data_IF_267975306820
#
_entry.id   IF_267975306820
#
_cell.length_a   1.000
_cell.length_b   1.000
_cell.length_c   1.000
_cell.angle_alpha   90.00
_cell.angle_beta   90.00
_cell.angle_gamma   90.00
#
_symmetry.space_group_name_H-M   'P 1'
#
loop_
_entity.id
_entity.type
_entity.pdbx_description
1 polymer ?
#
# COMPACT_ATOMS: atom_id res chain seq x y z
N UNK A 1 63.96 -0.64 38.63
CA UNK A 1 63.01 -0.23 39.94
C UNK A 1 62.46 0.29 39.55
N UNK A 2 61.14 0.77 40.37
CA UNK A 2 60.05 -0.35 40.97
C UNK A 2 58.78 0.32 40.11
N UNK A 3 57.67 -0.38 39.89
CA UNK A 3 56.00 -0.17 39.93
C UNK A 3 55.01 -0.89 40.24
N UNK A 4 55.01 -1.55 41.33
CA UNK A 4 54.17 -1.97 41.77
C UNK A 4 52.91 -3.35 41.06
N UNK A 5 53.00 -4.45 41.13
CA UNK A 5 52.60 -5.49 40.68
C UNK A 5 51.17 -5.54 41.88
N UNK A 6 50.44 -4.56 41.72
CA UNK A 6 49.03 -4.48 42.40
C UNK A 6 47.85 -4.85 41.57
N UNK A 7 47.34 -5.92 41.58
CA UNK A 7 45.96 -6.50 40.81
C UNK A 7 45.02 -5.59 40.11
N UNK A 8 45.49 -6.56 38.92
CA UNK A 8 44.42 -5.50 37.78
C UNK A 8 42.83 -5.86 38.19
N UNK A 9 42.53 -6.74 39.15
CA UNK A 9 41.29 -6.87 39.54
C UNK A 9 39.95 -5.70 39.59
N UNK A 10 40.60 -4.60 39.20
CA UNK A 10 39.81 -2.79 39.05
C UNK A 10 39.18 -2.96 37.56
N UNK A 11 39.99 -3.68 36.66
CA UNK A 11 39.97 -3.63 35.29
C UNK A 11 39.16 -5.20 34.62
N UNK A 12 39.05 -6.15 35.81
CA UNK A 12 38.83 -7.52 35.21
C UNK A 12 36.79 -7.16 35.47
N UNK A 13 36.29 -7.52 34.39
CA UNK A 13 34.64 -6.93 34.67
C UNK A 13 34.23 -8.37 35.31
N UNK A 14 34.84 -9.43 35.35
CA UNK A 14 33.74 -11.00 36.46
C UNK A 14 34.64 -10.42 37.27
N UNK A 15 35.18 -9.72 38.27
CA UNK A 15 35.80 -8.70 39.43
C UNK A 15 34.44 -8.06 40.31
N UNK A 16 34.70 -8.02 41.66
CA UNK A 16 33.31 -7.90 42.37
C UNK A 16 33.83 -6.14 42.78
N UNK A 17 35.74 -6.04 42.45
CA UNK A 17 35.90 -4.44 41.96
C UNK A 17 35.78 -3.67 41.27
N UNK A 18 34.98 -4.42 40.03
CA UNK A 18 35.38 -3.64 38.67
C UNK A 18 35.09 -2.23 38.94
N UNK A 19 35.72 -1.50 38.38
CA UNK A 19 36.01 0.05 38.16
C UNK A 19 35.42 0.65 37.09
N UNK A 20 34.71 0.70 36.31
CA UNK A 20 33.36 0.91 35.31
C UNK A 20 34.04 2.15 33.97
N UNK A 21 34.46 3.09 35.10
CA UNK A 21 34.98 4.67 34.49
C UNK A 21 36.73 4.37 34.26
N UNK A 22 37.42 3.51 34.92
CA UNK A 22 38.74 3.31 34.93
C UNK A 22 38.89 2.76 33.56
N UNK A 23 38.20 1.41 33.77
CA UNK A 23 38.10 0.26 32.52
C UNK A 23 38.11 1.12 31.36
N UNK A 24 37.26 1.49 31.53
CA UNK A 24 36.54 2.67 29.79
C UNK A 24 37.73 3.26 29.49
N UNK A 25 38.64 4.47 30.72
CA UNK A 25 39.61 4.88 29.71
C UNK A 25 41.18 4.18 29.96
N UNK A 26 41.20 3.31 30.66
CA UNK A 26 42.30 2.47 30.60
C UNK A 26 42.56 1.49 28.40
N UNK A 27 43.94 1.86 28.42
CA UNK A 27 44.41 0.92 27.06
C UNK A 27 44.72 -0.39 27.40
N UNK A 28 44.70 -0.80 28.56
CA UNK A 28 44.90 -2.39 28.90
C UNK A 28 43.82 -3.24 29.32
N UNK A 29 42.71 -2.66 29.00
CA UNK A 29 41.16 -3.69 29.01
C UNK A 29 41.25 -5.05 28.02
N UNK A 30 40.95 -5.93 29.00
CA UNK A 30 40.62 -7.26 28.29
C UNK A 30 39.01 -7.89 28.25
N UNK A 31 38.23 -7.62 26.72
CA UNK A 31 37.10 -8.27 27.31
C UNK A 31 37.34 -10.01 27.44
N UNK A 32 36.24 -10.22 28.30
CA UNK A 32 36.21 -11.68 28.57
C UNK A 32 36.14 -12.53 27.33
N UNK A 33 34.94 -12.08 27.14
CA UNK A 33 34.74 -13.18 25.02
C UNK A 33 35.16 -12.08 24.15
N UNK A 34 36.87 -12.34 23.28
CA UNK A 34 37.34 -11.64 22.29
C UNK A 34 36.92 -12.22 21.26
N UNK A 35 35.62 -12.77 21.08
CA UNK A 35 34.78 -12.99 19.86
C UNK A 35 33.41 -12.38 19.91
N UNK A 36 33.32 -11.85 20.91
CA UNK A 36 31.43 -11.81 21.07
C UNK A 36 31.00 -10.73 19.83
N UNK A 37 30.36 -10.52 19.53
CA UNK A 37 29.74 -10.21 18.14
C UNK A 37 28.90 -8.46 18.81
N UNK A 38 29.86 -7.40 18.51
CA UNK A 38 29.55 -6.11 18.54
C UNK A 38 28.47 -6.01 17.81
N UNK A 39 27.50 -5.19 18.04
CA UNK A 39 26.09 -4.52 17.60
C UNK A 39 26.32 -3.39 17.62
N UNK A 40 25.57 -2.21 16.79
CA UNK A 40 25.98 -1.27 16.57
C UNK A 40 25.27 -0.49 17.64
N UNK A 41 24.33 -0.95 18.14
CA UNK A 41 22.74 -0.15 19.18
C UNK A 41 22.34 -1.69 19.97
N UNK A 42 21.50 -0.78 21.10
CA UNK A 42 21.24 -1.21 22.00
C UNK A 42 19.90 -2.24 21.62
N UNK A 43 19.06 -1.85 21.21
CA UNK A 43 18.02 -2.50 20.33
C UNK A 43 18.66 -3.43 19.22
N UNK A 44 19.54 -3.53 18.64
CA UNK A 44 20.07 -4.56 17.57
C UNK A 44 20.50 -5.86 18.48
N UNK A 45 21.09 -5.30 19.82
CA UNK A 45 21.54 -6.38 20.78
C UNK A 45 19.97 -7.11 21.02
N UNK A 46 19.17 -6.38 22.01
CA UNK A 46 18.05 -6.79 22.41
C UNK A 46 17.04 -7.64 21.30
N UNK A 47 17.52 -7.39 20.28
CA UNK A 47 16.28 -7.64 19.13
C UNK A 47 17.18 -9.54 19.26
N UNK A 48 18.54 -9.90 19.22
CA UNK A 48 19.37 -10.83 18.44
C UNK A 48 19.05 -11.81 19.70
N UNK A 49 19.82 -11.20 21.22
CA UNK A 49 19.51 -11.66 22.38
C UNK A 49 18.24 -12.41 22.79
N UNK A 50 17.01 -11.71 22.53
CA UNK A 50 15.48 -12.22 22.66
C UNK A 50 14.44 -12.97 21.68
N UNK A 51 15.66 -13.19 20.27
CA UNK A 51 15.42 -14.01 19.15
C UNK A 51 14.02 -13.40 18.30
N UNK A 52 14.10 -12.33 18.57
CA UNK A 52 12.29 -11.48 17.67
C UNK A 52 13.26 -11.58 16.52
N UNK A 53 12.10 -11.82 15.83
CA UNK A 53 12.20 -11.55 13.92
C UNK A 53 11.52 -9.88 14.16
N UNK A 54 13.03 -9.30 13.19
CA UNK A 54 12.84 -7.93 12.73
C UNK A 54 11.10 -7.84 11.91
N UNK A 55 10.41 -6.42 12.38
CA UNK A 55 9.50 -6.32 11.31
C UNK A 55 10.13 -4.61 10.55
N UNK A 56 10.40 -4.98 9.29
CA UNK A 56 10.79 -3.63 8.32
C UNK A 56 9.81 -3.23 7.73
N UNK A 57 9.25 -2.08 8.51
CA UNK A 57 8.67 -0.93 7.48
C UNK A 57 9.41 -0.50 6.37
N UNK A 58 9.11 -0.76 5.31
CA UNK A 58 9.40 -0.02 3.56
C UNK A 58 8.68 0.88 3.42
N UNK A 59 8.71 2.34 3.07
CA UNK A 59 8.84 3.29 2.39
C UNK A 59 9.08 2.82 0.81
N UNK A 60 8.73 3.71 -0.27
CA UNK A 60 8.75 2.98 -1.96
C UNK A 60 9.07 4.54 -2.47
N UNK A 61 9.98 4.95 -3.67
CA UNK A 61 9.73 5.34 -4.87
C UNK A 61 11.49 5.44 -5.39
N UNK A 62 11.84 4.60 -6.00
CA UNK A 62 11.72 3.80 -7.57
C UNK A 62 12.55 5.03 -8.65
N UNK A 63 13.05 4.38 -9.10
CA UNK A 63 14.02 5.36 -10.34
C UNK A 63 14.44 3.60 -11.02
N UNK A 64 13.38 4.20 -12.51
CA UNK A 64 13.97 3.19 -13.34
C UNK A 64 13.42 3.78 -15.02
N UNK A 65 13.85 3.97 -15.78
CA UNK A 65 13.93 4.33 -17.44
C UNK A 65 14.07 5.94 -17.07
N UNK A 66 15.34 5.37 -17.89
CA UNK A 66 16.16 6.66 -18.40
C UNK A 66 17.58 6.53 -18.65
N UNK A 67 17.65 4.74 -19.62
CA UNK A 67 18.58 5.22 -20.56
C UNK A 67 18.11 4.29 -21.90
N UNK A 68 18.35 5.32 -22.73
CA UNK A 68 18.07 5.41 -24.41
C UNK A 68 17.24 6.89 -24.83
N UNK A 69 19.16 7.51 -24.15
CA UNK A 69 19.25 9.21 -25.82
C UNK A 69 20.48 8.99 -25.36
N UNK A 70 21.39 8.86 -25.86
CA UNK A 70 23.03 9.45 -25.81
C UNK A 70 23.55 10.29 -26.67
N UNK A 71 23.10 11.34 -25.70
CA UNK A 71 23.48 12.69 -26.25
C UNK A 71 24.01 13.82 -24.79
N UNK A 72 25.27 13.77 -24.34
CA UNK A 72 25.57 14.61 -23.43
C UNK A 72 24.80 14.99 -22.07
N UNK A 73 24.80 14.03 -21.55
CA UNK A 73 24.24 14.22 -20.24
C UNK A 73 25.83 14.61 -19.21
N UNK A 74 25.85 15.40 -18.50
CA UNK A 74 27.13 15.42 -17.42
C UNK A 74 27.83 14.01 -16.57
N UNK A 75 28.15 13.30 -16.93
CA UNK A 75 28.92 12.14 -16.08
C UNK A 75 29.38 12.72 -15.37
N UNK A 76 28.31 12.83 -13.74
CA UNK A 76 28.95 13.26 -12.35
C UNK A 76 30.58 12.22 -12.21
N UNK A 77 31.42 13.05 -12.34
CA UNK A 77 32.59 12.82 -11.89
C UNK A 77 33.34 12.08 -10.75
N UNK A 78 32.31 11.50 -9.29
CA UNK A 78 32.43 10.59 -8.52
C UNK A 78 33.87 9.78 -8.77
N UNK A 79 34.54 10.15 -7.76
CA UNK A 79 36.25 9.19 -7.79
C UNK A 79 35.51 7.54 -6.95
N UNK A 80 36.01 7.28 -7.65
CA UNK A 80 35.75 5.36 -7.25
C UNK A 80 34.96 4.93 -5.97
N UNK A 81 35.31 5.15 -4.63
CA UNK A 81 35.23 5.67 -3.53
C UNK A 81 33.98 6.62 -3.11
N UNK A 82 33.91 7.24 -3.84
CA UNK A 82 32.49 8.23 -3.94
C UNK A 82 30.96 7.66 -4.27
N UNK A 83 31.38 6.96 -5.19
CA UNK A 83 30.07 6.00 -5.37
C UNK A 83 29.22 5.87 -4.50
N UNK A 84 27.76 5.90 -4.54
CA UNK A 84 26.81 5.24 -3.85
C UNK A 84 27.26 3.57 -3.75
N UNK A 85 27.33 3.38 -2.78
CA UNK A 85 27.71 1.84 -2.36
C UNK A 85 26.90 0.94 -2.68
N UNK A 86 27.09 0.05 -3.47
CA UNK A 86 26.19 -1.24 -4.21
C UNK A 86 25.78 -1.23 -2.98
N UNK A 87 24.32 -0.98 -2.75
CA UNK A 87 23.26 -1.71 -1.63
C UNK A 87 23.47 -3.08 -2.00
N UNK A 88 24.41 -3.76 -1.01
CA UNK A 88 24.66 -5.24 -0.82
C UNK A 88 22.82 -5.97 -0.88
N UNK A 89 22.56 -6.24 -2.35
CA UNK A 89 21.29 -7.23 -2.09
C UNK A 89 21.20 -8.11 -1.07
N UNK A 90 20.43 -8.05 0.00
CA UNK A 90 20.62 -8.74 1.09
C UNK A 90 20.08 -10.23 0.59
N UNK A 91 21.21 -10.87 0.03
CA UNK A 91 20.78 -12.21 -0.49
C UNK A 91 21.83 -12.55 0.48
N UNK A 92 20.71 -13.36 1.68
CA UNK A 92 20.88 -14.33 2.66
C UNK A 92 21.33 -15.14 2.01
N UNK A 93 23.07 -15.15 1.79
CA UNK A 93 23.92 -16.73 1.40
C UNK A 93 23.59 -17.87 1.84
N UNK A 94 23.46 -17.73 3.24
CA UNK A 94 23.21 -18.55 4.11
C UNK A 94 21.61 -19.09 3.89
N UNK A 95 20.68 -19.05 3.38
CA UNK A 95 19.91 -20.02 2.72
C UNK A 95 19.79 -20.13 0.88
N UNK A 96 20.54 -21.35 0.69
CA UNK A 96 20.63 -21.64 -0.44
C UNK A 96 19.82 -21.02 -1.81
N UNK A 97 20.62 -20.40 -2.42
CA UNK A 97 20.08 -20.73 -3.83
C UNK A 97 19.10 -19.91 -4.26
N UNK A 98 18.04 -20.16 -4.19
CA UNK A 98 16.93 -20.00 -4.71
C UNK A 98 16.18 -18.93 -4.72
N UNK A 99 16.53 -17.85 -3.56
CA UNK A 99 15.67 -16.47 -3.55
C UNK A 99 15.71 -15.39 -4.14
N UNK A 100 16.61 -15.25 -5.73
CA UNK A 100 16.46 -14.57 -6.68
C UNK A 100 15.66 -14.63 -7.51
N UNK A 101 15.55 -16.07 -8.02
CA UNK A 101 14.60 -17.19 -8.86
C UNK A 101 13.36 -16.98 -8.50
N UNK A 102 13.14 -16.71 -7.03
CA UNK A 102 11.97 -16.93 -6.65
C UNK A 102 11.28 -15.12 -6.65
N UNK A 103 11.46 -14.43 -6.72
CA UNK A 103 11.49 -12.65 -6.94
C UNK A 103 10.49 -12.09 -8.01
N UNK A 104 10.91 -13.16 -9.16
CA UNK A 104 10.27 -12.94 -10.32
C UNK A 104 8.48 -13.45 -10.90
N UNK A 105 8.56 -14.52 -9.80
CA UNK A 105 6.83 -15.09 -9.59
C UNK A 105 5.84 -14.52 -8.37
N UNK A 106 6.84 -13.28 -7.68
CA UNK A 106 5.63 -12.71 -6.66
C UNK A 106 5.16 -11.37 -6.76
N UNK A 107 4.00 -11.90 -7.78
CA UNK A 107 3.05 -10.65 -8.68
C UNK A 107 1.91 -11.08 -7.97
N UNK A 108 0.71 -10.03 -8.06
CA UNK A 108 -0.55 -9.99 -7.21
C UNK A 108 -1.41 -11.17 -7.88
N UNK A 109 -1.56 -11.30 -9.02
CA UNK A 109 -1.97 -12.37 -9.86
C UNK A 109 -1.16 -14.01 -9.17
N UNK A 110 -0.51 -14.39 -9.01
CA UNK A 110 0.48 -15.52 -8.36
C UNK A 110 -0.26 -15.78 -7.08
N UNK A 111 -0.34 -14.38 -6.26
CA UNK A 111 -1.03 -14.40 -4.49
C UNK A 111 -2.74 -14.41 -4.85
N UNK A 112 -3.35 -13.99 -5.97
CA UNK A 112 -4.79 -14.43 -5.90
C UNK A 112 -4.65 -15.95 -6.05
N UNK A 113 -4.65 -16.55 -6.99
CA UNK A 113 -4.02 -17.66 -7.15
C UNK A 113 -4.28 -18.86 -6.14
N UNK A 114 -3.22 -18.73 -5.50
CA UNK A 114 -2.82 -19.20 -4.07
C UNK A 114 -3.70 -18.66 -3.04
N UNK A 115 -4.94 -17.89 -2.53
CA UNK A 115 -5.52 -17.12 -1.45
C UNK A 115 -6.38 -18.20 -1.11
N UNK A 116 -5.87 -18.61 0.26
CA UNK A 116 -6.61 -19.30 0.98
C UNK A 116 -8.08 -18.75 2.33
N UNK A 117 -9.14 -19.34 2.19
CA UNK A 117 -10.19 -18.70 3.47
C UNK A 117 -11.00 -17.37 2.66
N UNK A 118 -11.70 -16.90 3.26
CA UNK A 118 -12.68 -15.70 2.85
C UNK A 118 -12.01 -15.28 1.57
N UNK A 119 -10.92 -15.27 0.99
CA UNK A 119 -10.32 -14.50 -0.32
C UNK A 119 -10.97 -15.71 -1.38
N UNK A 120 -10.61 -17.14 -0.77
CA UNK A 120 -11.09 -17.55 -1.73
C UNK A 120 -12.15 -17.76 -3.10
N UNK A 121 -13.08 -16.93 -1.93
CA UNK A 121 -14.78 -17.01 -2.59
C UNK A 121 -14.47 -16.05 -3.42
N UNK A 122 -13.42 -14.94 -3.38
CA UNK A 122 -13.36 -14.04 -4.59
C UNK A 122 -12.74 -14.47 -5.55
N UNK A 123 -11.81 -15.92 -5.20
CA UNK A 123 -11.17 -16.17 -6.82
C UNK A 123 -12.29 -17.25 -6.91
N UNK A 124 -13.11 -18.01 -6.76
CA UNK A 124 -14.09 -18.74 -7.23
C UNK A 124 -15.02 -17.74 -7.94
N UNK A 125 -15.60 -16.81 -7.34
CA UNK A 125 -16.15 -15.99 -8.17
C UNK A 125 -15.68 -15.28 -9.76
N UNK A 126 -14.29 -14.86 -9.22
CA UNK A 126 -13.83 -14.35 -10.37
C UNK A 126 -13.59 -15.67 -11.76
N UNK A 127 -13.21 -16.77 -11.43
CA UNK A 127 -13.14 -17.65 -12.09
C UNK A 127 -14.63 -18.61 -12.63
N UNK A 128 -15.43 -18.29 -12.19
CA UNK A 128 -16.93 -18.84 -12.21
C UNK A 128 -17.66 -18.02 -12.84
N UNK A 129 -17.02 -16.31 -12.99
CA UNK A 129 -17.53 -15.49 -13.64
C UNK A 129 -19.09 -14.75 -13.14
N UNK A 130 -18.94 -15.12 -11.41
CA UNK A 130 -20.44 -14.94 -10.91
C UNK A 130 -20.21 -13.40 -10.89
N UNK A 131 -21.60 -13.11 -10.50
CA UNK A 131 -22.00 -11.27 -10.21
C UNK A 131 -21.35 -11.54 -8.65
N UNK A 132 -20.91 -10.33 -8.12
CA UNK A 132 -21.20 -9.78 -6.43
C UNK A 132 -22.20 -8.64 -6.25
N UNK A 133 -22.20 -8.60 -5.30
CA UNK A 133 -22.25 -7.13 -4.51
C UNK A 133 -21.74 -6.59 -3.71
N UNK A 134 -21.07 -5.64 -3.98
CA UNK A 134 -19.86 -5.00 -2.92
C UNK A 134 -20.67 -3.60 -2.64
N UNK A 135 -20.76 -3.75 -0.93
CA UNK A 135 -21.40 -2.64 -0.52
C UNK A 135 -20.17 -1.43 -0.56
N UNK A 136 -20.30 0.25 -0.74
CA UNK A 136 -19.83 0.87 -0.10
C UNK A 136 -19.63 1.44 0.99
N UNK A 137 -18.52 1.64 1.91
CA UNK A 137 -18.69 2.43 2.94
C UNK A 137 -19.02 4.37 2.72
N UNK A 138 -19.96 4.73 3.31
CA UNK A 138 -19.44 6.23 3.55
C UNK A 138 -18.95 6.73 4.98
N UNK A 139 -19.11 7.99 5.04
CA UNK A 139 -18.46 8.55 6.37
C UNK A 139 -18.86 7.79 8.01
N UNK A 140 -20.48 7.39 8.24
CA UNK A 140 -20.69 7.36 9.32
C UNK A 140 -22.27 5.73 8.90
N UNK A 141 -22.23 5.68 7.70
CA UNK A 141 -22.97 4.36 7.20
C UNK A 141 -22.62 3.94 5.75
N UNK A 142 -23.34 3.29 5.78
CA UNK A 142 -23.11 2.30 4.25
C UNK A 142 -23.64 3.62 3.27
N UNK A 143 -22.71 3.62 1.71
CA UNK A 143 -23.11 4.58 1.22
C UNK A 143 -23.96 4.06 -0.35
N UNK A 144 -23.95 2.71 -0.18
CA UNK A 144 -24.43 2.15 -1.98
C UNK A 144 -23.99 0.63 -1.75
N UNK A 145 -24.60 -0.05 -2.87
CA UNK A 145 -23.40 -1.37 -3.68
C UNK A 145 -23.09 -0.84 -5.03
N UNK A 146 -22.17 -1.63 -5.60
CA UNK A 146 -21.73 -2.00 -6.72
C UNK A 146 -22.38 -3.77 -6.84
N UNK A 147 -22.98 -3.58 -8.02
CA UNK A 147 -23.18 -5.48 -8.91
C UNK A 147 -22.38 -5.03 -9.54
N UNK A 148 -21.03 -6.22 -9.98
CA UNK A 148 -19.86 -6.44 -10.51
C UNK A 148 -19.51 -7.55 -11.35
N UNK A 149 -18.95 -8.10 -11.88
CA UNK A 149 -17.94 -8.89 -11.64
C UNK A 149 -16.88 -8.71 -11.35
N UNK A 150 -15.88 -9.72 -10.75
CA UNK A 150 -14.34 -9.87 -10.31
C UNK A 150 -13.93 -9.91 -11.47
N UNK A 151 -12.80 -8.63 -11.84
CA UNK A 151 -11.37 -8.92 -12.50
C UNK A 151 -10.31 -9.49 -12.10
N UNK A 152 -10.34 -8.83 -10.55
CA UNK A 152 -8.86 -9.00 -9.85
C UNK A 152 -9.20 -8.36 -8.69
N UNK A 153 -8.15 -9.25 -7.83
CA UNK A 153 -8.48 -8.84 -5.93
C UNK A 153 -7.41 -8.78 -5.52
N UNK A 154 -6.78 -8.40 -4.27
CA UNK A 154 -5.77 -8.12 -3.38
C UNK A 154 -6.20 -8.46 -1.96
N UNK A 155 -4.97 -8.44 -0.89
CA UNK A 155 -4.84 -9.16 0.16
C UNK A 155 -5.63 -7.53 1.28
N UNK A 156 -4.89 -6.35 0.70
CA UNK A 156 -6.18 -5.36 0.79
C UNK A 156 -7.27 -4.85 0.61
N UNK A 157 -8.10 -6.18 0.28
CA UNK A 157 -10.09 -6.17 -0.71
C UNK A 157 -9.70 -4.92 -1.90
N UNK A 158 -8.65 -4.77 -2.28
CA UNK A 158 -8.71 -3.40 -3.26
C UNK A 158 -9.56 -4.78 -4.49
N UNK A 159 -10.97 -4.07 -4.92
CA UNK A 159 -11.18 -5.20 -6.16
C UNK A 159 -10.98 -3.99 -7.56
N UNK A 160 -10.63 -4.70 -8.68
CA UNK A 160 -10.72 -4.40 -9.88
C UNK A 160 -11.98 -5.36 -10.91
N UNK A 161 -13.07 -4.68 -11.08
CA UNK A 161 -14.24 -4.72 -11.22
C UNK A 161 -14.68 -4.59 -12.67
N UNK A 162 -15.41 -5.62 -13.35
CA UNK A 162 -15.65 -5.24 -14.74
C UNK A 162 -17.92 -5.07 -15.06
N UNK A 163 -17.95 -4.42 -15.63
CA UNK A 163 -19.78 -4.03 -15.83
C UNK A 163 -20.24 -4.04 -14.70
N UNK A 164 -20.02 -2.97 -13.60
CA UNK A 164 -20.50 -2.49 -12.74
C UNK A 164 -21.73 -1.49 -13.04
N UNK A 165 -22.75 -1.99 -11.73
CA UNK A 165 -23.96 -1.27 -11.89
C UNK A 165 -23.61 -0.61 -10.53
N UNK A 166 -23.37 0.57 -10.38
CA UNK A 166 -23.18 1.46 -9.39
C UNK A 166 -24.24 2.04 -8.70
N UNK A 167 -25.41 1.73 -7.68
CA UNK A 167 -26.04 2.41 -7.09
C UNK A 167 -25.98 3.06 -5.62
N UNK A 168 -25.85 4.52 -5.40
CA UNK A 168 -25.76 5.43 -4.76
C UNK A 168 -26.98 6.49 -3.98
N UNK A 169 -26.78 6.65 -3.14
CA UNK A 169 -27.56 7.91 -2.33
C UNK A 169 -26.90 8.82 -2.00
N UNK A 170 -27.54 9.95 -2.68
CA UNK A 170 -26.80 11.76 -2.20
C UNK A 170 -27.79 12.44 -1.89
N UNK A 171 -27.78 13.21 -1.11
CA UNK A 171 -28.48 14.67 -0.64
C UNK A 171 -29.18 15.19 -1.99
N UNK A 172 -30.08 15.68 -1.84
CA UNK A 172 -30.90 16.81 -3.17
C UNK A 172 -30.62 18.21 -2.92
N UNK A 173 -29.51 18.32 -3.73
CA UNK A 173 -29.07 19.60 -3.89
C UNK A 173 -30.15 20.87 -4.65
N UNK A 174 -31.27 21.34 -4.14
CA UNK A 174 -32.10 22.05 -4.98
C UNK A 174 -31.96 23.13 -4.62
N UNK A 175 -31.13 23.84 -6.06
CA UNK A 175 -30.91 25.40 -5.76
C UNK A 175 -32.55 26.08 -6.37
N UNK A 176 -32.68 26.76 -5.29
CA UNK A 176 -33.69 27.71 -5.29
C UNK A 176 -33.66 28.61 -6.88
N UNK A 177 -34.20 28.99 -7.64
CA UNK A 177 -33.29 30.14 -8.42
C UNK A 177 -33.50 31.29 -7.45
N UNK A 178 -32.59 31.99 -8.35
CA UNK A 178 -32.05 33.35 -7.59
C UNK A 178 -33.46 34.23 -7.27
N UNK A 179 -34.26 34.32 -8.62
CA UNK A 179 -35.79 34.87 -8.80
C UNK A 179 -36.75 33.98 -8.82
N UNK A 180 -37.42 33.95 -7.87
CA UNK A 180 -38.52 33.10 -7.48
C UNK A 180 -39.43 33.11 -8.92
N UNK A 181 -39.12 33.09 -10.39
CA UNK A 181 -39.73 32.47 -11.02
C UNK A 181 -39.97 30.64 -11.31
N UNK A 182 -40.96 30.45 -11.76
CA UNK A 182 -41.53 28.95 -11.88
C UNK A 182 -40.33 27.99 -12.66
N UNK A 183 -40.04 27.05 -12.24
CA UNK A 183 -38.46 26.52 -13.20
C UNK A 183 -40.18 25.91 -14.05
N UNK A 184 -39.79 26.57 -15.43
CA UNK A 184 -40.82 25.97 -16.61
C UNK A 184 -39.93 24.80 -17.07
N UNK A 185 -40.75 23.39 -16.97
CA UNK A 185 -39.80 22.09 -17.04
C UNK A 185 -39.48 21.73 -18.56
N UNK A 186 -39.63 22.82 -19.51
CA UNK A 186 -39.56 22.48 -21.30
C UNK A 186 -38.32 23.61 -21.52
N UNK A 187 -37.56 24.22 -20.64
CA UNK A 187 -37.01 24.68 -21.16
C UNK A 187 -35.64 24.47 -20.68
N UNK A 188 -35.54 23.85 -19.63
CA UNK A 188 -34.47 22.79 -19.15
C UNK A 188 -33.77 21.72 -19.66
N UNK A 189 -35.02 21.28 -20.50
CA UNK A 189 -34.90 19.85 -21.26
C UNK A 189 -34.43 20.10 -22.42
N UNK A 190 -34.64 21.79 -23.69
CA UNK A 190 -33.68 22.01 -24.17
C UNK A 190 -32.47 22.72 -24.28
N UNK A 191 -32.52 23.05 -23.25
CA UNK A 191 -31.09 22.78 -22.75
C UNK A 191 -29.73 22.36 -22.24
N UNK A 192 -30.74 21.58 -22.05
CA UNK A 192 -29.88 19.53 -21.62
C UNK A 192 -29.54 18.83 -23.33
N UNK A 193 -30.57 19.00 -23.90
CA UNK A 193 -30.69 18.21 -25.34
C UNK A 193 -29.45 19.01 -26.06
N UNK A 194 -29.52 20.01 -26.10
CA UNK A 194 -28.45 21.33 -26.80
C UNK A 194 -26.97 20.81 -26.44
N UNK A 195 -26.81 20.39 -25.10
CA UNK A 195 -25.58 19.89 -24.78
C UNK A 195 -25.25 18.40 -25.22
N UNK A 196 -25.69 17.66 -25.67
CA UNK A 196 -25.87 16.28 -25.87
C UNK A 196 -25.18 16.67 -27.32
N UNK A 197 -25.58 17.56 -28.23
CA UNK A 197 -25.29 17.39 -29.39
C UNK A 197 -23.30 17.89 -29.86
N UNK A 198 -22.72 18.72 -28.82
CA UNK A 198 -21.40 18.44 -28.67
C UNK A 198 -20.94 16.94 -28.41
N UNK A 199 -20.62 16.25 -29.84
CA UNK A 199 -19.98 15.17 -30.36
C UNK A 199 -18.26 15.17 -29.44
N UNK A 200 -17.59 15.87 -28.90
CA UNK A 200 -16.66 16.24 -27.97
C UNK A 200 -16.71 15.69 -26.68
N UNK A 201 -18.15 15.79 -26.14
CA UNK A 201 -18.45 15.41 -24.93
C UNK A 201 -19.17 13.50 -24.70
N UNK A 202 -19.83 13.18 -26.22
CA UNK A 202 -20.16 11.70 -25.91
C UNK A 202 -18.75 10.87 -25.68
N UNK A 203 -18.27 11.42 -25.94
CA UNK A 203 -16.04 10.38 -25.58
C UNK A 203 -15.71 11.02 -24.17
N UNK A 204 -16.17 11.42 -23.58
CA UNK A 204 -15.63 11.80 -22.67
C UNK A 204 -17.12 11.10 -21.55
N UNK A 205 -16.65 9.77 -20.86
CA UNK A 205 -17.20 8.63 -20.32
C UNK A 205 -17.43 9.06 -18.97
N UNK A 206 -18.77 9.93 -19.05
CA UNK A 206 -19.38 10.01 -18.30
C UNK A 206 -20.69 9.60 -17.97
N UNK A 207 -20.74 7.99 -17.49
CA UNK A 207 -21.80 6.91 -17.28
C UNK A 207 -23.11 8.10 -17.09
N UNK A 208 -24.15 7.30 -18.01
CA UNK A 208 -25.22 8.33 -17.45
C UNK A 208 -25.92 7.88 -16.58
N UNK A 209 -25.88 8.53 -15.40
CA UNK A 209 -26.73 8.66 -14.37
C UNK A 209 -28.14 8.82 -14.26
N UNK A 210 -28.85 7.39 -13.77
CA UNK A 210 -30.34 7.84 -14.02
C UNK A 210 -30.96 7.80 -12.18
N UNK A 211 -31.53 8.45 -12.11
CA UNK A 211 -32.33 8.85 -11.22
C UNK A 211 -33.56 7.30 -10.70
N UNK A 212 -33.09 6.58 -9.39
CA UNK A 212 -33.86 5.40 -9.35
C UNK A 212 -35.01 5.59 -8.79
N UNK A 213 -34.74 6.11 -7.12
CA UNK A 213 -35.59 6.98 -6.66
C UNK A 213 -35.71 7.72 -5.52
N UNK A 214 -36.46 8.84 -5.30
CA UNK A 214 -36.39 10.45 -4.76
C UNK A 214 -37.38 10.59 -3.41
N UNK A 215 -36.48 10.51 -2.31
CA UNK A 215 -37.70 10.70 -1.49
C UNK A 215 -37.45 12.10 -0.69
N UNK A 216 -37.37 13.31 -1.72
CA UNK A 216 -37.16 14.41 -1.53
C UNK A 216 -36.21 15.15 -0.79
N UNK A 217 -35.65 14.62 0.06
CA UNK A 217 -33.90 15.12 0.84
C UNK A 217 -32.99 14.47 0.34
N UNK A 218 -33.36 12.89 -0.04
CA UNK A 218 -32.26 11.80 -0.93
C UNK A 218 -32.98 11.37 -1.92
N UNK A 219 -31.85 11.25 -2.89
CA UNK A 219 -31.65 10.68 -4.06
C UNK A 219 -30.93 9.57 -4.55
N UNK A 220 -31.90 8.02 -4.72
CA UNK A 220 -30.75 7.57 -5.21
C UNK A 220 -30.48 6.67 -6.56
N UNK A 221 -29.26 7.18 -6.90
CA UNK A 221 -28.64 7.08 -8.30
C UNK A 221 -28.05 5.43 -8.93
N UNK A 222 -28.80 5.45 -9.98
CA UNK A 222 -28.15 4.19 -10.71
C UNK A 222 -26.91 4.54 -11.59
N UNK A 223 -25.82 3.60 -12.15
CA UNK A 223 -25.03 4.28 -13.01
C UNK A 223 -24.10 3.13 -13.64
N UNK A 224 -24.00 2.75 -14.75
CA UNK A 224 -23.43 1.97 -15.74
C UNK A 224 -22.08 2.29 -15.88
N UNK A 225 -20.87 1.70 -15.11
CA UNK A 225 -19.48 2.05 -15.23
C UNK A 225 -18.92 0.62 -16.06
N UNK A 226 -18.17 0.29 -16.88
CA UNK A 226 -17.73 -0.50 -17.90
C UNK A 226 -16.59 -1.30 -16.70
N UNK A 227 -15.61 -0.80 -16.37
CA UNK A 227 -14.69 -1.08 -15.58
C UNK A 227 -14.12 -0.06 -14.25
N UNK A 228 -14.10 -0.41 -13.00
CA UNK A 228 -14.20 0.07 -11.82
C UNK A 228 -12.76 -0.30 -11.04
N UNK A 229 -12.29 0.93 -10.73
CA UNK A 229 -11.39 0.06 -9.37
C UNK A 229 -11.68 0.73 -7.65
N UNK A 230 -11.68 -0.42 -7.20
CA UNK A 230 -12.50 0.21 -5.97
C UNK A 230 -11.87 -0.19 -4.36
N UNK A 231 -11.05 1.06 -3.91
CA UNK A 231 -10.08 0.50 -2.97
C UNK A 231 -10.38 -0.74 -1.35
N UNK A 232 -9.74 -1.28 -0.82
CA UNK A 232 -10.42 -2.23 0.03
C UNK A 232 -11.17 -1.39 1.04
N UNK A 233 -10.36 -0.34 1.52
CA UNK A 233 -10.21 0.63 2.40
C UNK A 233 -12.10 0.76 2.86
N UNK A 234 -12.37 1.19 1.36
CA UNK A 234 -14.01 1.39 1.12
C UNK A 234 -15.32 0.42 1.01
N UNK A 235 -14.33 -0.96 1.16
CA UNK A 235 -15.19 -1.74 0.93
C UNK A 235 -16.01 -2.24 2.64
N UNK A 236 -17.52 -2.31 2.78
CA UNK A 236 -17.72 -2.62 4.02
C UNK A 236 -17.94 -4.48 3.90
N UNK A 237 -18.63 -4.64 2.99
CA UNK A 237 -18.71 -6.33 2.75
C UNK A 237 -19.25 -6.47 1.37
N UNK A 238 -18.93 -8.35 1.13
CA UNK A 238 -19.68 -8.46 -0.23
C UNK A 238 -20.05 -9.60 0.07
N UNK A 239 -21.09 -9.94 -1.07
CA UNK A 239 -21.82 -10.95 -1.06
C UNK A 239 -22.29 -11.08 -1.97
N UNK A 240 -21.88 -12.69 -2.13
CA UNK A 240 -22.25 -13.41 -3.47
C UNK A 240 -23.64 -13.41 -3.78
N UNK A 241 -24.02 -13.43 -5.39
CA UNK A 241 -25.56 -13.33 -5.59
C UNK A 241 -25.23 -14.59 -6.07
N UNK A 242 -25.98 -15.85 -6.07
CA UNK A 242 -26.02 -16.97 -6.46
C UNK A 242 -27.42 -16.87 -7.82
#
# INVERSE_FOLDING_TARGET
>A
MEGSSSSDDSLDALSDKFEPLKALYSPKLRLPVPGAKVYDNLGSYESNARGQPRQKSRGPGSKENAEQLAGATPKRRFLPHQEPVPGSKCRNKDRGGAAAENLEGRNVLTRMKGSLGPLEMLLRCMEQRTRVKVYTRGACSIRGYVLAYVAAFDKHWNLALEDCLEVWTRKVKRKAPALGAPADSYQRREFEARKIEDESYRNTIISKTVVKESNGKTETLERHVPQLMIRGEQIAMIVKID
#
